data_IF_761974612842
#
_entry.id   IF_761974612842
#
_cell.length_a   1.000
_cell.length_b   1.000
_cell.length_c   1.000
_cell.angle_alpha   90.00
_cell.angle_beta   90.00
_cell.angle_gamma   90.00
#
_symmetry.space_group_name_H-M   'P 1'
#
loop_
_entity.id
_entity.type
_entity.pdbx_description
1 polymer ?
#
# COMPACT_ATOMS: atom_id res chain seq x y z
N UNK A 1 -14.41 -16.17 4.32
CA UNK A 1 -14.85 -16.69 3.22
C UNK A 1 -15.34 -15.01 2.75
N UNK A 2 -15.00 -15.36 1.63
CA UNK A 2 -15.13 -14.15 0.26
C UNK A 2 -16.94 -14.34 -0.24
N UNK A 3 -17.35 -13.16 -0.21
CA UNK A 3 -19.06 -13.08 -0.37
C UNK A 3 -18.98 -12.32 -2.30
N UNK A 4 -19.62 -12.92 -3.18
CA UNK A 4 -19.37 -12.65 -3.96
C UNK A 4 -19.89 -10.86 -4.78
N UNK A 5 -20.68 -11.04 -3.40
CA UNK A 5 -21.32 -9.31 -3.47
C UNK A 5 -20.35 -7.85 -3.49
N UNK A 6 -19.34 -8.31 -2.59
CA UNK A 6 -18.64 -7.94 -1.47
C UNK A 6 -16.67 -8.01 -2.22
N UNK A 7 -16.27 -7.76 -2.65
CA UNK A 7 -14.89 -8.46 -3.03
C UNK A 7 -13.88 -7.71 -2.08
N UNK A 8 -14.44 -8.27 -0.50
CA UNK A 8 -13.26 -7.87 0.48
C UNK A 8 -13.57 -8.77 1.53
N UNK A 9 -12.29 -9.49 2.40
CA UNK A 9 -12.68 -10.43 3.57
C UNK A 9 -13.52 -9.91 4.78
N UNK A 10 -13.54 -10.82 5.38
CA UNK A 10 -14.37 -10.77 6.62
C UNK A 10 -13.84 -12.11 7.78
N UNK A 11 -13.86 -11.50 9.38
CA UNK A 11 -13.30 -12.94 10.24
C UNK A 11 -14.51 -12.68 11.45
N UNK A 12 -14.87 -13.50 11.98
CA UNK A 12 -15.73 -14.20 12.88
C UNK A 12 -15.09 -14.98 14.02
N UNK A 13 -15.63 -14.95 15.19
CA UNK A 13 -15.50 -15.65 16.67
C UNK A 13 -16.60 -15.67 17.46
N UNK A 14 -17.19 -16.07 17.34
CA UNK A 14 -18.23 -16.37 18.09
C UNK A 14 -19.11 -15.63 18.12
N UNK A 15 -19.41 -14.63 18.70
CA UNK A 15 -20.17 -13.62 18.65
C UNK A 15 -19.54 -12.27 17.68
N UNK A 16 -18.12 -12.26 17.96
CA UNK A 16 -17.99 -10.82 17.20
C UNK A 16 -17.38 -10.98 15.36
N UNK A 17 -17.35 -10.23 15.50
CA UNK A 17 -16.98 -10.11 13.78
C UNK A 17 -16.56 -8.57 13.46
N UNK A 18 -15.84 -8.90 12.57
CA UNK A 18 -14.89 -8.28 11.65
C UNK A 18 -14.76 -8.26 9.87
N UNK A 19 -15.12 -6.70 9.34
CA UNK A 19 -14.97 -6.77 8.11
C UNK A 19 -13.46 -5.98 7.64
N UNK A 20 -12.44 -6.18 6.90
CA UNK A 20 -10.90 -6.13 7.02
C UNK A 20 -10.65 -5.93 5.65
N UNK A 21 -9.71 -5.26 4.81
CA UNK A 21 -8.65 -5.21 3.73
C UNK A 21 -7.57 -6.33 3.92
N UNK A 22 -7.35 -7.17 3.14
CA UNK A 22 -6.36 -7.82 3.01
C UNK A 22 -5.73 -7.57 1.37
N UNK A 23 -4.46 -8.12 1.09
CA UNK A 23 -3.98 -7.91 -0.12
C UNK A 23 -4.72 -8.18 -1.70
N UNK A 24 -5.95 -8.91 -1.18
CA UNK A 24 -6.86 -9.39 -2.20
C UNK A 24 -7.65 -8.13 -2.97
N UNK A 25 -8.57 -7.57 -1.95
CA UNK A 25 -9.16 -7.07 -1.60
C UNK A 25 -8.48 -5.66 -2.17
N UNK A 26 -7.30 -5.23 -1.49
CA UNK A 26 -6.53 -4.05 -2.15
C UNK A 26 -6.55 -4.15 -3.28
N UNK A 27 -5.65 -5.25 -3.78
CA UNK A 27 -6.04 -5.49 -5.54
C UNK A 27 -6.79 -4.99 -6.16
N UNK A 28 -7.83 -5.74 -6.10
CA UNK A 28 -9.19 -5.60 -6.65
C UNK A 28 -9.38 -3.60 -6.86
N UNK A 29 -9.05 -3.47 -5.30
CA UNK A 29 -9.85 -1.67 -5.61
C UNK A 29 -8.69 -1.15 -6.61
N UNK A 30 -7.41 -1.50 -6.18
CA UNK A 30 -6.31 -0.93 -7.54
C UNK A 30 -6.81 -0.57 -8.70
N UNK A 31 -6.87 -2.33 -8.75
CA UNK A 31 -7.82 -2.42 -10.12
C UNK A 31 -8.74 -1.66 -11.02
N UNK A 32 -9.81 -1.53 -9.76
CA UNK A 32 -11.11 -0.86 -9.71
C UNK A 32 -10.00 1.39 -10.24
N UNK A 33 -9.24 1.52 -9.62
CA UNK A 33 -9.08 2.77 -9.61
C UNK A 33 -7.90 2.85 -10.60
N UNK A 34 -7.12 2.51 -11.69
CA UNK A 34 -7.02 1.97 -12.19
C UNK A 34 -8.13 2.22 -14.00
N UNK A 35 -8.92 1.31 -13.79
CA UNK A 35 -10.22 1.30 -15.07
C UNK A 35 -10.92 2.75 -15.29
N UNK A 36 -11.46 3.27 -13.54
CA UNK A 36 -11.56 4.38 -13.58
C UNK A 36 -10.93 5.49 -14.10
N UNK A 37 -9.60 5.31 -14.20
CA UNK A 37 -8.39 6.43 -14.43
C UNK A 37 -8.19 7.40 -13.75
N UNK A 38 -8.34 7.07 -11.86
CA UNK A 38 -8.15 8.10 -11.11
C UNK A 38 -6.83 7.94 -10.32
N UNK A 39 -6.81 9.30 -10.07
CA UNK A 39 -5.36 10.00 -9.85
C UNK A 39 -4.28 8.65 -8.62
N UNK A 40 -4.97 7.74 -7.96
CA UNK A 40 -4.29 7.03 -6.88
C UNK A 40 -5.44 6.45 -5.80
N UNK A 41 -4.59 6.27 -4.91
CA UNK A 41 -5.32 5.48 -3.83
C UNK A 41 -4.76 6.49 -2.33
N UNK A 42 -5.81 6.43 -1.25
CA UNK A 42 -4.85 7.04 0.18
C UNK A 42 -5.57 5.78 0.92
N UNK A 43 -4.40 6.05 1.80
CA UNK A 43 -3.97 4.64 2.82
C UNK A 43 -4.42 5.46 4.38
N UNK A 44 -5.30 4.78 4.97
CA UNK A 44 -5.59 5.26 6.40
C UNK A 44 -5.72 3.71 6.72
N UNK A 45 -4.65 3.67 8.32
CA UNK A 45 -3.66 4.46 8.00
C UNK A 45 -1.83 3.49 8.25
N UNK A 46 -0.88 4.40 7.79
CA UNK A 46 0.24 3.41 7.80
C UNK A 46 0.30 2.53 9.42
N UNK A 47 0.43 3.09 10.38
CA UNK A 47 0.58 2.58 12.28
C UNK A 47 -0.91 1.04 12.20
N UNK A 48 -1.64 1.14 10.93
CA UNK A 48 -2.79 0.26 11.04
C UNK A 48 -2.09 -0.88 10.24
N UNK A 49 -0.95 -1.15 9.34
CA UNK A 49 -0.66 -1.58 8.66
C UNK A 49 0.16 -2.74 9.55
N UNK A 50 0.77 -3.82 8.81
CA UNK A 50 1.81 -4.68 10.02
C UNK A 50 3.57 -4.01 9.71
N UNK A 51 3.59 -3.05 10.59
CA UNK A 51 4.92 -2.30 10.23
C UNK A 51 5.74 -3.00 11.23
N UNK A 52 5.11 -4.10 11.93
CA UNK A 52 6.46 -4.87 12.69
C UNK A 52 6.80 -6.29 12.22
N UNK A 53 5.69 -6.43 10.90
CA UNK A 53 5.84 -8.17 9.98
C UNK A 53 5.76 -8.80 10.70
N UNK A 54 4.83 -8.64 11.88
CA UNK A 54 4.32 -10.04 12.58
C UNK A 54 3.19 -11.24 12.30
N UNK A 55 2.79 -10.96 11.00
CA UNK A 55 0.86 -11.66 10.68
C UNK A 55 2.07 -12.31 9.65
N UNK A 56 2.66 -11.54 8.24
CA UNK A 56 3.40 -12.57 7.19
C UNK A 56 4.82 -12.42 7.14
N UNK A 57 5.40 -11.75 8.14
CA UNK A 57 6.83 -11.60 8.18
C UNK A 57 7.63 -10.50 7.06
N UNK A 58 6.82 -9.81 7.01
CA UNK A 58 7.01 -8.47 6.01
C UNK A 58 6.46 -7.34 6.56
N UNK A 59 6.97 -6.62 6.37
CA UNK A 59 6.50 -4.52 7.27
C UNK A 59 5.87 -4.31 5.77
N UNK A 60 4.84 -3.90 6.52
CA UNK A 60 3.56 -2.83 5.36
C UNK A 60 3.07 -3.46 4.21
N UNK A 61 2.69 -4.72 4.54
CA UNK A 61 1.85 -5.57 3.42
C UNK A 61 1.01 -5.21 2.65
N UNK A 62 -0.12 -4.19 3.31
CA UNK A 62 -1.34 -3.85 2.39
C UNK A 62 -0.69 -2.46 1.96
N UNK A 63 0.17 -1.38 2.24
CA UNK A 63 1.09 -0.70 1.47
C UNK A 63 1.66 -0.67 0.36
N UNK A 64 2.42 -1.87 0.59
CA UNK A 64 3.68 -2.30 -0.37
C UNK A 64 2.73 -2.94 -1.51
N UNK A 65 1.96 -3.61 -1.32
CA UNK A 65 0.84 -4.31 -2.06
C UNK A 65 0.15 -3.32 -3.39
N UNK A 66 -0.26 -2.28 -2.71
CA UNK A 66 -1.23 -0.98 -3.29
C UNK A 66 -0.01 -0.05 -4.37
N UNK A 67 1.39 0.22 -3.69
CA UNK A 67 2.41 0.79 -4.56
C UNK A 67 2.82 -0.18 -5.69
N UNK A 68 2.92 -1.44 -5.77
CA UNK A 68 2.96 -2.07 -6.37
C UNK A 68 2.17 -2.05 -7.94
N UNK A 69 0.67 -2.68 -7.41
CA UNK A 69 -0.05 -2.37 -8.42
C UNK A 69 -0.16 -1.39 -8.92
N UNK A 70 -0.29 -0.15 -8.31
CA UNK A 70 -0.41 1.47 -8.94
C UNK A 70 0.71 1.82 -10.17
N UNK A 71 1.71 1.48 -9.14
CA UNK A 71 2.87 1.82 -10.17
C UNK A 71 3.12 0.43 -10.95
N UNK A 72 2.92 0.33 -12.46
CA UNK A 72 3.54 -0.38 -13.27
C UNK A 72 5.32 0.17 -13.65
N UNK A 73 5.65 0.49 -12.76
CA UNK A 73 7.30 0.44 -12.95
C UNK A 73 7.81 0.77 -11.74
N UNK A 74 8.93 -0.31 -11.13
CA UNK A 74 8.57 -0.85 -9.47
C UNK A 74 10.24 -0.08 -9.69
N UNK A 75 10.29 1.19 -9.31
CA UNK A 75 10.99 2.31 -8.35
C UNK A 75 10.98 1.89 -6.94
N UNK A 76 12.33 0.97 -6.73
CA UNK A 76 12.31 0.17 -5.56
C UNK A 76 12.88 1.74 -4.52
N UNK A 77 12.20 2.03 -3.75
CA UNK A 77 12.36 3.13 -2.66
C UNK A 77 14.08 2.60 -2.24
N UNK A 78 14.79 3.63 -2.45
CA UNK A 78 16.23 3.26 -1.84
C UNK A 78 16.28 3.48 -0.37
N UNK A 79 16.43 2.76 0.41
CA UNK A 79 16.81 2.99 1.56
C UNK A 79 17.45 3.75 2.47
N UNK A 80 17.88 4.70 1.24
CA UNK A 80 19.21 5.62 1.25
C UNK A 80 18.07 6.40 0.44
N UNK A 81 17.81 7.73 0.75
CA UNK A 81 18.19 8.81 0.19
C UNK A 81 19.51 9.52 0.14
N UNK A 82 19.66 9.28 -1.41
CA UNK A 82 20.69 9.78 -2.01
C UNK A 82 20.99 11.43 -1.86
N UNK A 83 21.15 11.67 -0.22
CA UNK A 83 21.21 13.50 -0.08
C UNK A 83 22.59 13.33 -0.76
N UNK A 84 22.51 13.90 -2.26
CA UNK A 84 23.96 14.54 -2.78
C UNK A 84 23.58 15.98 -2.19
N UNK A 85 23.98 16.77 -1.92
CA UNK A 85 24.09 18.02 -1.53
C UNK A 85 24.14 18.91 -2.94
N UNK A 86 22.52 19.34 -3.52
CA UNK A 86 22.72 20.83 -4.50
C UNK A 86 23.96 21.23 -4.06
N UNK A 87 25.43 20.94 -4.99
CA UNK A 87 26.39 22.03 -4.93
C UNK A 87 26.09 23.71 -5.14
N UNK A 88 25.71 24.33 -4.32
CA UNK A 88 25.34 25.85 -4.74
C UNK A 88 25.58 26.46 -6.06
N UNK A 89 25.25 27.19 -6.50
CA UNK A 89 25.31 28.30 -7.33
C UNK A 89 26.52 28.80 -7.70
N UNK A 90 27.81 28.17 -8.31
CA UNK A 90 29.23 28.91 -8.47
C UNK A 90 29.04 30.21 -8.33
N UNK A 91 29.67 30.98 -6.88
CA UNK A 91 29.65 32.38 -7.05
C UNK A 91 30.43 32.72 -8.93
N UNK A 92 29.71 33.09 -9.03
CA UNK A 92 30.97 34.00 -10.60
C UNK A 92 31.74 35.57 -10.23
N UNK A 93 32.75 34.96 -9.87
CA UNK A 93 33.16 36.13 -8.95
C UNK A 93 35.04 35.89 -9.94
#
# INVERSE_FOLDING_TARGET
VVTDKVAAPYAYSGAQWDGYDDKKSIGNKVDYLIKEGQGGGMVWSLETDDFRGNCFGEKYPLLAHNYTNLNCHVVRPTIYPNIRPTVGPIPTG
#
